data_IF_680400843974
#
_entry.id   IF_680400843974
#
_cell.length_a   1.000
_cell.length_b   1.000
_cell.length_c   1.000
_cell.angle_alpha   90.00
_cell.angle_beta   90.00
_cell.angle_gamma   90.00
#
_symmetry.space_group_name_H-M   'P 1'
#
loop_
_entity.id
_entity.type
_entity.pdbx_description
1 polymer ?
#
# COMPACT_ATOMS: atom_id res chain seq x y z
N UNK A 1 16.26 6.44 5.32
CA UNK A 1 16.37 6.95 4.18
C UNK A 1 15.20 7.13 4.03
N UNK A 2 14.62 8.83 3.30
CA UNK A 2 13.67 9.11 2.75
C UNK A 2 13.27 7.95 1.04
N UNK A 3 12.01 8.06 0.81
CA UNK A 3 11.58 7.36 -0.43
C UNK A 3 12.15 8.63 -1.44
N UNK A 4 12.41 7.83 -2.48
CA UNK A 4 12.56 9.17 -3.92
C UNK A 4 11.55 9.64 -4.24
N UNK A 5 11.01 8.58 -4.55
CA UNK A 5 9.25 8.45 -5.54
C UNK A 5 8.16 7.78 -4.71
N UNK A 6 7.05 8.23 -4.99
CA UNK A 6 5.73 7.15 -3.84
C UNK A 6 5.68 5.97 -4.87
N UNK A 7 6.16 5.38 -4.13
CA UNK A 7 5.95 3.98 -4.45
C UNK A 7 4.64 3.12 -4.83
N UNK A 8 3.31 3.85 -5.22
CA UNK A 8 2.05 3.94 -5.15
C UNK A 8 1.62 5.46 -5.94
N UNK A 9 0.45 5.29 -7.36
CA UNK A 9 -0.03 6.06 -7.60
C UNK A 9 -1.05 6.65 -6.31
N UNK A 10 -1.98 7.90 -6.43
CA UNK A 10 -2.70 7.99 -5.31
C UNK A 10 -2.48 8.74 -4.22
N UNK A 11 -2.87 9.16 -3.12
CA UNK A 11 -3.13 9.86 -1.94
C UNK A 11 -2.78 8.84 -0.96
N UNK A 12 -2.85 7.76 -1.39
CA UNK A 12 -1.87 6.56 -0.53
C UNK A 12 -0.23 6.55 -0.79
N UNK A 13 -0.16 6.68 -2.22
CA UNK A 13 1.40 6.71 -2.43
C UNK A 13 2.24 7.71 -1.85
N UNK A 14 1.44 8.64 -1.76
CA UNK A 14 2.04 10.15 -1.27
C UNK A 14 2.07 10.13 -0.07
N UNK A 15 1.31 9.84 0.69
CA UNK A 15 1.06 9.50 2.34
C UNK A 15 2.52 9.20 3.07
N UNK A 16 2.67 7.77 1.98
CA UNK A 16 3.91 7.08 2.09
C UNK A 16 5.41 7.79 2.10
N UNK A 17 5.43 8.19 1.14
CA UNK A 17 6.61 9.06 0.41
C UNK A 17 7.03 9.97 1.57
N UNK A 18 6.02 10.66 2.06
CA UNK A 18 6.08 11.50 3.48
C UNK A 18 6.16 11.12 4.80
N UNK A 19 5.75 10.36 4.97
CA UNK A 19 5.85 9.06 6.52
C UNK A 19 6.84 8.06 6.33
N UNK A 20 6.45 7.36 5.64
CA UNK A 20 7.57 6.13 5.49
C UNK A 20 8.84 6.30 4.89
N UNK A 21 9.53 5.80 6.25
CA UNK A 21 11.56 5.83 5.53
C UNK A 21 11.71 4.48 4.49
N UNK A 22 12.33 4.36 3.91
CA UNK A 22 12.67 3.86 3.12
C UNK A 22 13.36 1.94 3.84
N UNK A 23 13.45 2.47 5.51
CA UNK A 23 13.34 0.66 5.94
C UNK A 23 12.68 0.27 6.06
N UNK A 24 11.10 0.89 6.91
CA UNK A 24 10.25 0.43 6.70
C UNK A 24 9.74 -0.10 5.42
N UNK A 25 9.82 0.58 4.24
CA UNK A 25 9.36 0.53 3.35
C UNK A 25 9.61 -1.12 2.88
N UNK A 26 10.62 -1.50 3.09
CA UNK A 26 11.55 -2.55 2.94
C UNK A 26 11.45 -3.86 3.62
N UNK A 27 10.76 -3.27 4.78
CA UNK A 27 10.25 -4.13 5.72
C UNK A 27 8.49 -4.98 5.33
N UNK A 28 8.40 -3.97 4.69
CA UNK A 28 7.14 -4.01 4.08
C UNK A 28 7.17 -5.07 2.98
N UNK A 29 8.08 -4.47 1.40
CA UNK A 29 7.98 -5.27 0.79
C UNK A 29 8.42 -7.01 1.11
N UNK A 30 8.88 -7.34 2.51
CA UNK A 30 8.96 -8.46 2.59
C UNK A 30 7.90 -9.20 3.12
N UNK A 31 6.82 -8.08 3.90
CA UNK A 31 5.62 -8.55 4.31
C UNK A 31 4.96 -9.03 3.34
N UNK A 32 4.74 -8.16 2.52
CA UNK A 32 3.93 -8.03 1.49
C UNK A 32 4.51 -9.39 0.39
N UNK A 33 5.31 -9.73 -0.19
CA UNK A 33 5.71 -11.21 -0.19
C UNK A 33 5.09 -12.41 0.13
N UNK A 34 4.99 -12.32 1.43
CA UNK A 34 4.58 -13.34 2.92
C UNK A 34 2.75 -13.52 2.61
N UNK A 35 1.84 -12.34 2.26
CA UNK A 35 0.77 -11.76 2.21
C UNK A 35 0.58 -12.26 1.03
N UNK A 36 0.88 -12.29 -0.14
CA UNK A 36 1.09 -12.90 -1.33
C UNK A 36 0.92 -14.22 -1.92
N UNK A 37 1.52 -15.33 -0.94
CA UNK A 37 2.25 -16.37 -0.60
C UNK A 37 1.45 -16.91 -0.15
N UNK A 38 0.72 -16.62 1.12
CA UNK A 38 -0.42 -17.21 2.13
C UNK A 38 -2.06 -17.11 1.63
N UNK A 39 -2.03 -15.65 1.26
CA UNK A 39 -3.11 -15.73 0.70
C UNK A 39 -3.44 -16.72 -0.77
N UNK A 40 -2.46 -16.65 -1.57
CA UNK A 40 -2.59 -17.52 -3.08
C UNK A 40 -3.00 -16.00 -3.65
N UNK A 41 -2.63 -14.78 -3.66
CA UNK A 41 -3.43 -13.71 -4.62
C UNK A 41 -3.22 -13.55 -6.09
N UNK A 42 -3.57 -13.62 -6.69
CA UNK A 42 -3.53 -13.21 -8.41
C UNK A 42 -4.06 -11.76 -8.94
N UNK A 43 -3.09 -11.18 -9.10
CA UNK A 43 -3.06 -9.70 -9.38
C UNK A 43 -3.52 -9.16 -10.75
N UNK A 44 -4.02 -10.21 -11.39
CA UNK A 44 -4.80 -10.15 -12.60
C UNK A 44 -6.44 -9.91 -12.03
N UNK A 45 -6.73 -10.03 -10.98
CA UNK A 45 -7.75 -9.92 -9.93
C UNK A 45 -8.08 -8.67 -9.11
N UNK A 46 -9.52 -7.95 -9.06
CA UNK A 46 -9.03 -6.47 -8.76
C UNK A 46 -8.89 -6.80 -7.46
N UNK A 47 -9.83 -7.49 -6.60
CA UNK A 47 -9.84 -7.97 -5.55
C UNK A 47 -8.90 -8.09 -4.94
N UNK A 48 -7.66 -9.03 -5.45
CA UNK A 48 -6.27 -9.67 -5.17
C UNK A 48 -5.43 -8.50 -4.49
N UNK A 49 -5.76 -7.42 -5.83
CA UNK A 49 -5.16 -6.01 -5.63
C UNK A 49 -5.09 -5.12 -4.66
N UNK A 50 -6.27 -5.76 -4.51
CA UNK A 50 -7.31 -4.72 -3.20
C UNK A 50 -6.32 -5.24 -1.49
N UNK A 51 -6.81 -6.64 -1.87
CA UNK A 51 -6.46 -7.10 -0.46
C UNK A 51 -4.86 -7.25 -0.21
N UNK A 52 -4.28 -7.03 -1.19
CA UNK A 52 -2.83 -6.27 -1.11
C UNK A 52 -2.88 -5.20 -0.56
N UNK A 53 -2.95 -4.12 -0.65
CA UNK A 53 -3.16 -2.78 -0.82
C UNK A 53 -4.04 -2.38 0.63
N UNK A 54 -4.54 -3.67 1.33
CA UNK A 54 -5.51 -3.41 2.61
C UNK A 54 -4.41 -3.64 4.07
N UNK A 55 -3.67 -5.38 2.98
CA UNK A 55 -2.68 -5.21 4.03
C UNK A 55 -1.80 -4.29 4.37
N UNK A 56 -0.85 -3.70 3.55
CA UNK A 56 -0.22 -2.87 3.13
C UNK A 56 -0.65 -1.16 4.04
N UNK A 57 -1.99 -1.25 3.88
CA UNK A 57 -2.14 0.16 4.49
C UNK A 57 -2.24 -0.18 5.64
N UNK A 58 -2.70 -1.30 6.17
CA UNK A 58 -2.72 -2.06 7.90
C UNK A 58 -1.45 -1.95 8.80
N UNK A 59 -0.62 -2.40 7.85
CA UNK A 59 1.03 -2.14 8.28
C UNK A 59 1.55 -1.39 8.49
N UNK A 60 1.33 -0.34 7.21
CA UNK A 60 2.09 0.83 7.72
C UNK A 60 1.10 2.09 8.57
N UNK A 61 0.11 1.79 8.72
CA UNK A 61 -0.67 2.40 9.91
C UNK A 61 -1.23 3.95 9.03
N UNK A 62 -1.63 3.49 7.79
CA UNK A 62 -2.10 4.63 6.87
C UNK A 62 -3.60 5.07 7.21
N UNK A 63 -3.66 6.24 7.69
CA UNK A 63 -5.05 6.79 7.95
C UNK A 63 -6.14 6.56 7.22
N UNK A 64 -7.36 6.26 7.62
CA UNK A 64 -8.47 5.91 7.44
C UNK A 64 -8.97 7.54 6.46
N UNK A 65 -8.73 8.23 6.82
CA UNK A 65 -9.14 10.19 5.81
C UNK A 65 -8.29 9.67 4.54
N UNK A 66 -6.90 8.84 5.07
CA UNK A 66 -6.40 8.98 3.00
C UNK A 66 -7.00 7.78 2.67
N UNK A 67 -6.78 7.34 3.07
CA UNK A 67 -7.66 5.35 2.36
C UNK A 67 -8.42 6.27 1.86
N UNK A 68 -9.56 6.51 2.70
CA UNK A 68 -11.16 7.15 2.11
C UNK A 68 -11.17 8.08 0.99
N UNK A 69 -10.05 9.32 0.70
CA UNK A 69 -9.50 9.90 0.33
C UNK A 69 -8.85 9.22 -1.59
N UNK A 70 -8.39 8.41 -1.08
CA UNK A 70 -7.52 7.58 -2.36
C UNK A 70 -8.97 6.56 -3.64
N UNK A 71 -10.11 6.02 -2.24
CA UNK A 71 -10.73 5.26 -3.08
C UNK A 71 -11.79 6.12 -3.39
N UNK A 72 -12.48 7.66 -2.71
CA UNK A 72 -13.34 8.07 -3.62
C UNK A 72 -12.45 8.56 -4.96
N UNK A 73 -11.39 9.02 -5.53
CA UNK A 73 -10.65 9.44 -6.42
C UNK A 73 -10.45 8.33 -7.41
N UNK A 74 -10.97 6.98 -7.34
CA UNK A 74 -10.45 5.89 -7.98
C UNK A 74 -12.17 5.92 -8.54
N UNK A 75 -13.01 5.91 -7.56
CA UNK A 75 -14.28 5.78 -8.57
C UNK A 75 -15.12 6.89 -9.18
N UNK A 76 -14.42 7.82 -9.36
CA UNK A 76 -14.32 9.44 -10.14
C UNK A 76 -14.42 9.08 -11.51
#
# INVERSE_FOLDING_TARGET
>A
KPLEEPPLPGAIGNWILEHVDFDLWNVWIGQGTKVINELHLDFSREEDQQSYEDYMIEFLGVPNEIVEQDRKAKTE
#
